data_IF_189805510889
#
_entry.id   IF_189805510889
#
_cell.length_a   1.000
_cell.length_b   1.000
_cell.length_c   1.000
_cell.angle_alpha   90.00
_cell.angle_beta   90.00
_cell.angle_gamma   90.00
#
_symmetry.space_group_name_H-M   'P 1'
#
loop_
_entity.id
_entity.type
_entity.pdbx_description
1 polymer ?
#
# COMPACT_ATOMS: atom_id res chain seq x y z
N UNK A 1 -40.51 9.39 -37.37
CA UNK A 1 -38.96 8.31 -37.04
C UNK A 1 -38.86 7.70 -38.30
N UNK A 2 -38.79 7.47 -39.35
CA UNK A 2 -38.78 7.02 -40.45
C UNK A 2 -37.65 7.45 -41.30
N UNK A 3 -37.52 9.04 -41.06
CA UNK A 3 -36.62 9.73 -41.93
C UNK A 3 -35.31 9.56 -41.38
N UNK A 4 -34.80 9.63 -40.17
CA UNK A 4 -33.90 9.51 -39.73
C UNK A 4 -32.70 8.50 -39.15
N UNK A 5 -33.75 7.12 -39.46
CA UNK A 5 -32.84 5.88 -38.99
C UNK A 5 -31.77 5.66 -39.66
N UNK A 6 -30.74 4.83 -38.89
CA UNK A 6 -29.19 4.60 -39.04
C UNK A 6 -28.61 6.17 -39.15
N UNK A 7 -29.04 6.70 -38.76
CA UNK A 7 -27.66 8.32 -38.57
C UNK A 7 -27.51 8.52 -37.02
N UNK A 8 -26.21 9.29 -37.14
CA UNK A 8 -25.77 9.79 -35.86
C UNK A 8 -26.39 10.95 -34.84
N UNK A 9 -27.50 11.38 -35.92
CA UNK A 9 -28.45 12.28 -35.38
C UNK A 9 -29.53 11.32 -34.55
N UNK A 10 -29.63 10.00 -34.95
CA UNK A 10 -30.53 8.78 -33.95
C UNK A 10 -30.15 8.55 -33.09
N UNK A 11 -28.75 8.35 -32.90
CA UNK A 11 -28.11 7.93 -31.67
C UNK A 11 -28.53 9.12 -30.03
N UNK A 12 -27.79 10.26 -30.83
CA UNK A 12 -27.94 11.71 -30.51
C UNK A 12 -29.30 11.90 -29.49
N UNK A 13 -30.30 11.64 -30.07
CA UNK A 13 -32.05 12.13 -30.04
C UNK A 13 -32.24 10.74 -29.13
N UNK A 14 -31.62 9.56 -29.41
CA UNK A 14 -32.14 8.46 -28.55
C UNK A 14 -31.74 8.35 -26.98
N UNK A 15 -30.12 8.93 -26.84
CA UNK A 15 -29.52 9.73 -25.59
C UNK A 15 -30.39 10.50 -24.80
N UNK A 16 -30.51 11.65 -25.74
CA UNK A 16 -31.52 12.98 -25.03
C UNK A 16 -32.60 12.29 -24.19
N UNK A 17 -33.25 11.01 -25.36
CA UNK A 17 -34.77 10.82 -24.87
C UNK A 17 -34.53 10.18 -23.30
N UNK A 18 -33.50 9.10 -23.43
CA UNK A 18 -33.39 8.56 -22.51
C UNK A 18 -32.95 9.74 -21.32
N UNK A 19 -32.10 10.45 -20.86
CA UNK A 19 -31.72 11.34 -19.94
C UNK A 19 -33.27 12.29 -19.88
N UNK A 20 -33.83 12.71 -20.79
CA UNK A 20 -35.42 13.39 -20.59
C UNK A 20 -36.43 12.47 -19.24
N UNK A 21 -36.44 10.98 -20.11
CA UNK A 21 -37.15 10.26 -19.26
C UNK A 21 -36.90 9.65 -18.00
N UNK A 22 -35.16 9.67 -18.42
CA UNK A 22 -34.69 9.27 -16.52
C UNK A 22 -35.04 10.51 -15.78
N UNK A 23 -34.79 11.76 -15.78
CA UNK A 23 -35.57 12.87 -15.54
C UNK A 23 -36.79 13.10 -14.74
N UNK A 24 -37.68 12.53 -15.79
CA UNK A 24 -39.44 13.11 -15.38
C UNK A 24 -39.62 11.43 -14.42
N UNK A 25 -39.22 10.36 -14.85
CA UNK A 25 -39.55 9.19 -13.66
C UNK A 25 -38.67 9.43 -12.36
N UNK A 26 -37.73 10.17 -11.96
CA UNK A 26 -36.49 10.52 -11.32
C UNK A 26 -37.69 11.29 -10.17
N UNK A 27 -38.38 12.14 -10.54
CA UNK A 27 -39.69 12.96 -10.12
C UNK A 27 -40.49 12.40 -9.04
N UNK A 28 -40.70 11.43 -9.73
CA UNK A 28 -41.93 10.27 -9.12
C UNK A 28 -40.95 9.62 -7.66
N UNK A 29 -39.59 9.15 -7.50
CA UNK A 29 -39.28 8.25 -6.75
C UNK A 29 -38.69 9.72 -6.36
N UNK A 30 -38.69 11.06 -6.32
CA UNK A 30 -38.81 12.16 -5.26
C UNK A 30 -39.65 12.25 -4.22
N UNK A 31 -40.75 11.83 -5.48
CA UNK A 31 -42.54 12.21 -4.14
C UNK A 31 -42.74 10.88 -3.77
N UNK A 32 -41.97 9.93 -3.79
CA UNK A 32 -41.91 8.79 -2.89
C UNK A 32 -42.99 7.84 -3.47
N UNK A 33 -43.56 8.02 -5.02
CA UNK A 33 -44.56 7.05 -5.92
C UNK A 33 -43.33 5.95 -5.95
N UNK A 34 -43.37 5.05 -5.19
CA UNK A 34 -42.28 4.11 -5.28
C UNK A 34 -43.03 3.04 -6.53
N UNK A 35 -44.27 2.66 -6.18
CA UNK A 35 -44.82 1.88 -7.33
C UNK A 35 -45.22 2.29 -8.66
N UNK A 36 -45.47 3.21 -8.95
CA UNK A 36 -45.71 4.22 -10.06
C UNK A 36 -43.98 4.17 -10.87
N UNK A 37 -42.83 4.91 -9.83
CA UNK A 37 -41.49 4.78 -10.65
C UNK A 37 -41.28 3.70 -11.01
N UNK A 38 -41.59 2.28 -10.53
CA UNK A 38 -40.99 1.05 -10.73
C UNK A 38 -41.92 0.19 -12.24
N UNK A 39 -42.79 0.58 -12.05
CA UNK A 39 -44.37 -0.06 -13.44
C UNK A 39 -42.97 0.71 -14.59
N UNK A 40 -42.83 2.23 -14.28
CA UNK A 40 -42.01 2.47 -15.44
C UNK A 40 -40.67 2.78 -15.48
N UNK A 41 -40.13 2.15 -14.49
CA UNK A 41 -38.45 1.56 -14.76
C UNK A 41 -38.42 0.03 -15.60
N UNK A 42 -39.34 -0.87 -15.03
CA UNK A 42 -39.60 -1.99 -15.48
C UNK A 42 -40.11 -1.68 -16.94
N UNK A 43 -40.93 -1.14 -17.34
CA UNK A 43 -41.50 -0.48 -18.77
C UNK A 43 -40.19 -0.03 -19.80
N UNK A 44 -39.39 0.92 -19.23
CA UNK A 44 -38.25 1.16 -19.97
C UNK A 44 -37.13 0.57 -20.07
N UNK A 45 -37.27 -0.43 -18.79
CA UNK A 45 -35.88 -0.93 -18.49
C UNK A 45 -34.94 -0.07 -18.30
N UNK A 46 -35.27 0.81 -17.01
CA UNK A 46 -34.41 1.79 -16.36
C UNK A 46 -33.73 1.17 -14.89
N UNK A 47 -32.50 0.74 -15.47
CA UNK A 47 -31.86 -0.07 -14.47
C UNK A 47 -32.09 0.75 -13.21
N UNK A 48 -31.16 2.03 -13.81
CA UNK A 48 -30.98 2.85 -12.24
C UNK A 48 -32.21 2.99 -11.38
N UNK A 49 -33.06 3.22 -12.05
CA UNK A 49 -34.39 3.86 -11.52
C UNK A 49 -34.97 2.68 -10.02
N UNK A 50 -34.61 1.42 -10.89
CA UNK A 50 -35.06 0.28 -10.83
C UNK A 50 -34.04 -0.09 -9.30
N UNK A 51 -33.09 0.08 -9.21
CA UNK A 51 -31.99 -0.37 -8.15
C UNK A 51 -32.10 0.71 -6.98
N UNK A 52 -32.63 2.14 -7.66
CA UNK A 52 -32.67 3.21 -6.96
C UNK A 52 -33.66 3.01 -5.43
N UNK A 53 -34.89 2.60 -6.67
CA UNK A 53 -36.55 1.92 -5.24
C UNK A 53 -35.97 1.10 -4.68
N UNK A 54 -35.51 0.19 -5.12
CA UNK A 54 -35.09 -1.35 -4.34
C UNK A 54 -33.84 -0.23 -2.97
N UNK A 55 -33.17 0.07 -3.41
CA UNK A 55 -32.27 0.75 -2.00
C UNK A 55 -32.51 1.89 -1.10
N UNK A 56 -33.91 2.62 -1.59
CA UNK A 56 -34.81 3.53 -0.65
C UNK A 56 -35.72 2.91 0.22
N UNK A 57 -36.25 1.57 -0.50
CA UNK A 57 -37.16 1.13 0.67
C UNK A 57 -36.65 -0.54 1.13
N UNK A 58 -35.49 -0.24 0.98
CA UNK A 58 -34.18 -1.50 1.53
C UNK A 58 -35.34 -3.14 0.82
N UNK A 59 -36.16 -3.29 0.01
CA UNK A 59 -36.61 -4.14 0.01
C UNK A 59 -35.86 -5.28 -1.36
N UNK A 60 -35.05 -6.05 -0.55
CA UNK A 60 -34.23 -7.23 -1.09
C UNK A 60 -34.53 -8.18 -1.88
N UNK A 61 -36.19 -8.52 -1.87
CA UNK A 61 -37.16 -9.07 -2.30
C UNK A 61 -36.80 -8.93 -3.65
N UNK A 62 -37.84 -7.58 -3.92
CA UNK A 62 -37.86 -7.52 -5.55
C UNK A 62 -36.87 -6.94 -6.01
N UNK A 63 -35.40 -6.61 -5.52
CA UNK A 63 -34.31 -6.77 -6.08
C UNK A 63 -33.51 -7.88 -6.51
N UNK A 64 -34.16 -9.03 -5.69
CA UNK A 64 -33.60 -10.52 -6.36
C UNK A 64 -34.56 -10.81 -7.04
N UNK A 65 -35.69 -10.48 -7.51
CA UNK A 65 -36.84 -10.89 -8.32
C UNK A 65 -36.37 -9.68 -9.83
N UNK A 66 -36.11 -8.80 -9.85
CA UNK A 66 -35.62 -7.90 -10.93
C UNK A 66 -34.22 -8.56 -11.40
N UNK A 67 -33.48 -9.27 -10.45
CA UNK A 67 -32.34 -10.08 -11.30
C UNK A 67 -32.53 -10.74 -12.09
N UNK A 68 -33.34 -11.62 -11.33
CA UNK A 68 -33.53 -13.02 -12.02
C UNK A 68 -34.78 -12.87 -13.46
N UNK A 69 -35.63 -11.61 -13.40
CA UNK A 69 -36.32 -11.46 -14.52
C UNK A 69 -35.47 -10.43 -15.44
N UNK A 70 -34.53 -10.04 -15.33
CA UNK A 70 -34.24 -9.03 -16.45
C UNK A 70 -32.16 -9.35 -16.25
N UNK A 71 -32.09 -11.14 -15.62
CA UNK A 71 -30.74 -11.24 -15.72
C UNK A 71 -29.86 -11.12 -17.25
N UNK A 72 -30.86 -11.58 -17.81
CA UNK A 72 -30.35 -11.89 -19.84
C UNK A 72 -30.37 -10.77 -20.63
N UNK A 73 -31.11 -9.49 -19.81
CA UNK A 73 -30.75 -8.24 -20.06
C UNK A 73 -29.84 -7.28 -19.26
N UNK A 74 -28.59 -8.02 -18.49
CA UNK A 74 -27.42 -7.30 -18.38
C UNK A 74 -28.43 -6.55 -16.72
N UNK A 75 -28.84 -6.70 -16.51
CA UNK A 75 -29.74 -6.05 -14.85
C UNK A 75 -28.61 -6.45 -14.08
N UNK A 76 -28.54 -7.23 -13.51
CA UNK A 76 -27.45 -8.04 -12.53
C UNK A 76 -26.02 -7.43 -12.71
N UNK A 77 -25.34 -7.02 -14.25
CA UNK A 77 -24.00 -6.76 -14.25
C UNK A 77 -24.28 -4.50 -13.90
N UNK A 78 -25.62 -4.39 -14.05
CA UNK A 78 -25.33 -3.23 -13.96
C UNK A 78 -25.72 -2.74 -12.07
N UNK A 79 -26.32 -3.65 -11.66
CA UNK A 79 -26.52 -3.70 -9.68
C UNK A 79 -24.63 -3.66 -9.67
N UNK A 80 -24.31 -4.62 -9.71
CA UNK A 80 -22.79 -4.61 -9.22
C UNK A 80 -21.96 -4.00 -9.65
N UNK A 81 -21.69 -2.80 -10.95
CA UNK A 81 -21.03 -1.62 -11.44
C UNK A 81 -21.96 -0.60 -10.50
N UNK A 82 -22.82 -0.57 -10.25
CA UNK A 82 -23.64 0.53 -9.33
C UNK A 82 -23.36 0.41 -7.78
N UNK A 83 -23.15 -0.99 -7.21
CA UNK A 83 -23.06 -1.08 -6.26
C UNK A 83 -21.16 -0.92 -5.78
N UNK A 84 -20.34 -1.19 -7.01
CA UNK A 84 -19.05 -0.64 -6.82
C UNK A 84 -19.07 0.98 -7.05
N UNK A 85 -19.75 1.79 -7.59
CA UNK A 85 -19.84 3.31 -7.79
C UNK A 85 -19.98 4.16 -6.72
N UNK A 86 -21.05 3.30 -6.15
CA UNK A 86 -21.91 4.38 -4.34
C UNK A 86 -20.82 3.64 -3.43
N UNK A 87 -19.66 3.02 -3.69
CA UNK A 87 -19.21 2.20 -1.96
C UNK A 87 -19.74 1.48 -1.59
N UNK A 88 -20.52 0.44 -2.06
CA UNK A 88 -21.26 -0.45 -1.38
C UNK A 88 -21.01 -1.84 -1.68
N UNK A 89 -19.83 -1.90 -1.23
CA UNK A 89 -18.93 -3.16 -1.67
C UNK A 89 -19.28 -4.64 -0.48
N UNK A 90 -20.09 -3.97 0.67
CA UNK A 90 -20.61 -4.98 1.70
C UNK A 90 -21.63 -5.40 1.28
N UNK A 91 -22.71 -4.87 0.25
CA UNK A 91 -23.66 -5.77 -0.07
C UNK A 91 -23.37 -6.40 -1.06
N UNK A 92 -22.07 -6.20 -2.30
CA UNK A 92 -21.69 -6.99 -2.63
C UNK A 92 -21.09 -8.25 -2.35
N UNK A 93 -20.39 -8.20 -1.31
CA UNK A 93 -19.52 -9.62 -0.37
C UNK A 93 -20.97 -10.01 0.16
N UNK A 94 -21.93 -9.50 0.95
CA UNK A 94 -23.33 -10.42 1.14
C UNK A 94 -23.71 -11.25 0.32
N UNK A 95 -23.69 -10.39 -0.95
CA UNK A 95 -24.49 -11.68 -2.20
C UNK A 95 -23.60 -12.38 -2.80
N UNK A 96 -21.53 -12.11 -2.72
CA UNK A 96 -21.03 -12.91 -3.01
C UNK A 96 -20.98 -14.29 -1.41
N UNK A 97 -21.14 -13.88 -0.22
CA UNK A 97 -21.60 -15.01 0.39
C UNK A 97 -22.91 -16.30 0.20
N UNK A 98 -23.81 -16.02 -0.50
CA UNK A 98 -25.10 -16.07 -0.94
C UNK A 98 -24.91 -17.39 -2.31
N UNK A 99 -23.61 -16.64 -2.74
CA UNK A 99 -23.27 -17.44 -4.25
C UNK A 99 -23.49 -19.00 -4.57
N UNK A 100 -23.54 -19.53 -2.84
CA UNK A 100 -23.60 -20.95 -3.07
C UNK A 100 -25.01 -21.26 -3.54
N UNK A 101 -26.25 -20.46 -3.64
CA UNK A 101 -27.63 -20.78 -3.16
C UNK A 101 -28.23 -19.89 -4.53
N UNK A 102 -27.62 -19.34 -5.45
CA UNK A 102 -28.36 -18.34 -6.48
C UNK A 102 -28.20 -18.42 -7.83
N UNK A 103 -29.09 -18.67 -8.64
CA UNK A 103 -28.60 -19.08 -9.94
C UNK A 103 -27.97 -18.11 -10.91
N UNK A 104 -28.01 -16.71 -10.11
CA UNK A 104 -26.80 -15.63 -11.20
C UNK A 104 -25.86 -15.60 -10.96
N UNK A 105 -24.82 -16.70 -10.26
CA UNK A 105 -23.46 -17.32 -9.52
C UNK A 105 -22.72 -16.66 -11.22
N UNK A 106 -22.94 -17.53 -12.19
CA UNK A 106 -22.14 -17.49 -13.40
C UNK A 106 -21.87 -15.67 -13.95
N UNK A 107 -23.14 -14.83 -13.89
CA UNK A 107 -22.66 -13.31 -14.07
C UNK A 107 -22.05 -12.71 -12.61
N UNK A 108 -21.81 -12.92 -11.84
CA UNK A 108 -21.56 -12.63 -10.41
C UNK A 108 -19.81 -12.40 -11.07
N UNK A 109 -19.32 -14.23 -11.02
CA UNK A 109 -18.03 -14.90 -11.26
C UNK A 109 -17.94 -14.08 -12.25
N UNK A 110 -18.46 -13.92 -13.58
CA UNK A 110 -17.81 -13.43 -14.59
C UNK A 110 -17.49 -11.74 -14.12
N UNK A 111 -18.43 -11.33 -13.89
CA UNK A 111 -18.03 -9.81 -13.33
C UNK A 111 -16.84 -9.34 -12.54
N UNK A 112 -16.86 -10.38 -11.27
CA UNK A 112 -15.55 -10.45 -10.46
C UNK A 112 -14.61 -10.52 -10.90
N UNK A 113 -14.12 -11.71 -12.64
CA UNK A 113 -13.27 -11.92 -12.98
C UNK A 113 -12.59 -10.56 -14.13
N UNK A 114 -13.53 -10.29 -14.68
CA UNK A 114 -13.23 -8.48 -15.35
C UNK A 114 -12.69 -7.33 -14.02
N UNK A 115 -13.25 -7.54 -12.77
CA UNK A 115 -12.66 -6.89 -12.10
C UNK A 115 -11.46 -7.71 -11.20
N UNK A 116 -10.30 -7.55 -11.69
CA UNK A 116 -9.06 -8.12 -11.07
C UNK A 116 -8.49 -7.75 -9.33
N UNK A 117 -8.99 -6.73 -8.82
CA UNK A 117 -9.14 -6.39 -7.89
C UNK A 117 -10.16 -7.01 -6.57
N UNK A 118 -11.46 -7.75 -7.15
CA UNK A 118 -12.36 -8.46 -6.27
C UNK A 118 -12.13 -9.82 -6.77
N UNK A 119 -11.38 -10.33 -7.48
CA UNK A 119 -11.27 -11.51 -8.11
C UNK A 119 -11.03 -12.76 -6.73
N UNK A 120 -10.18 -12.10 -5.98
CA UNK A 120 -9.96 -12.55 -4.51
C UNK A 120 -11.46 -13.03 -3.51
N UNK A 121 -12.00 -11.82 -3.74
CA UNK A 121 -13.47 -12.42 -3.03
C UNK A 121 -14.15 -13.86 -3.69
N UNK A 122 -14.03 -13.66 -4.25
CA UNK A 122 -14.84 -15.35 -5.11
C UNK A 122 -13.97 -16.33 -4.60
N UNK A 123 -12.54 -16.12 -4.85
CA UNK A 123 -11.85 -17.45 -4.66
C UNK A 123 -12.00 -17.48 -2.80
N UNK A 124 -12.01 -16.95 -2.22
CA UNK A 124 -12.41 -17.07 -0.44
C UNK A 124 -13.63 -17.58 -0.57
N UNK A 125 -14.49 -17.10 -1.14
CA UNK A 125 -16.18 -17.70 -0.84
C UNK A 125 -16.31 -19.18 -1.79
N UNK A 126 -15.44 -19.17 -2.82
CA UNK A 126 -15.12 -20.67 -3.07
C UNK A 126 -14.41 -21.82 -2.16
N UNK A 127 -13.39 -21.20 -1.45
CA UNK A 127 -12.67 -21.98 -0.44
C UNK A 127 -11.36 -21.93 -1.20
N UNK A 128 -10.69 -21.53 -2.35
CA UNK A 128 -9.78 -21.23 -2.81
C UNK A 128 -8.97 -20.48 -2.40
N UNK A 129 -8.59 -20.61 -1.48
CA UNK A 129 -7.59 -19.19 -0.06
C UNK A 129 -6.26 -19.42 -1.08
N UNK A 130 -5.79 -20.40 -1.44
CA UNK A 130 -4.40 -20.47 -2.31
C UNK A 130 -4.25 -19.01 -3.33
N UNK A 131 -4.81 -19.37 -4.38
CA UNK A 131 -5.08 -18.10 -5.16
C UNK A 131 -6.02 -16.85 -4.48
N UNK A 132 -6.94 -16.90 -3.52
CA UNK A 132 -7.27 -15.78 -3.08
C UNK A 132 -5.70 -14.63 -2.67
N UNK A 133 -4.67 -15.68 -2.08
CA UNK A 133 -3.83 -15.51 -1.64
C UNK A 133 -2.29 -14.79 -2.44
N UNK A 134 -2.15 -15.68 -3.95
CA UNK A 134 -1.61 -15.22 -5.02
C UNK A 134 -2.41 -13.47 -5.32
N UNK A 135 -3.67 -13.68 -5.68
CA UNK A 135 -4.38 -12.54 -5.98
C UNK A 135 -4.26 -11.57 -5.21
N UNK A 136 -4.62 -11.53 -4.10
CA UNK A 136 -4.28 -10.23 -2.51
C UNK A 136 -2.52 -9.74 -2.79
N UNK A 137 -1.81 -10.54 -2.48
CA UNK A 137 -0.59 -10.54 -2.70
C UNK A 137 0.00 -9.38 -3.95
N UNK A 138 -0.43 -10.07 -5.57
CA UNK A 138 -0.72 -9.21 -6.35
C UNK A 138 -0.94 -7.89 -6.34
N UNK A 139 -2.22 -7.68 -5.54
CA UNK A 139 -2.65 -6.13 -5.63
C UNK A 139 -2.21 -5.76 -4.67
N UNK A 140 -1.36 -6.23 -3.39
CA UNK A 140 -0.57 -5.86 -2.56
C UNK A 140 0.82 -4.64 -3.17
N UNK A 141 1.27 -5.53 -3.81
CA UNK A 141 2.33 -5.11 -4.82
C UNK A 141 2.23 -3.74 -5.64
N UNK A 142 0.69 -3.85 -6.45
CA UNK A 142 0.40 -2.69 -7.28
C UNK A 142 0.01 -1.56 -6.26
N UNK A 143 -0.33 -1.78 -5.00
CA UNK A 143 -0.33 -0.23 -3.70
C UNK A 143 0.38 0.31 -3.91
N UNK A 144 0.52 1.61 -3.93
CA UNK A 144 1.17 2.93 -4.14
C UNK A 144 0.65 4.35 -3.22
N UNK A 145 -0.58 4.07 -3.17
CA UNK A 145 -1.88 5.14 -3.18
C UNK A 145 -1.83 4.92 -0.98
N UNK A 146 -2.05 3.67 -0.38
CA UNK A 146 -2.62 4.26 0.87
C UNK A 146 -1.33 2.73 1.43
N UNK A 147 -0.73 3.18 2.32
CA UNK A 147 0.16 1.73 3.41
C UNK A 147 -1.38 1.05 3.90
N UNK A 148 -2.18 1.52 4.60
CA UNK A 148 -3.13 1.11 5.56
C UNK A 148 -3.97 -0.13 4.35
N UNK A 149 -4.36 0.44 3.11
CA UNK A 149 -4.78 -0.93 2.12
C UNK A 149 -3.80 -1.58 2.35
N UNK A 150 -2.29 -1.19 1.57
CA UNK A 150 -1.20 -2.09 1.51
C UNK A 150 -0.93 -3.31 2.32
N UNK A 151 -1.04 -3.16 4.32
CA UNK A 151 -1.01 -3.25 4.92
C UNK A 151 -2.22 -4.49 5.18
N UNK A 152 -3.24 -4.36 4.91
CA UNK A 152 -4.73 -4.51 4.75
C UNK A 152 -4.48 -6.43 3.80
N UNK A 153 -4.13 -5.76 2.80
CA UNK A 153 -3.87 -6.61 1.58
C UNK A 153 -2.72 -7.78 1.85
N UNK A 154 -1.71 -7.01 2.08
CA UNK A 154 -0.72 -8.47 2.83
C UNK A 154 -0.93 -9.25 4.11
N UNK A 155 -1.93 -8.65 5.38
CA UNK A 155 -2.14 -9.50 6.15
C UNK A 155 -3.03 -10.44 5.72
N UNK A 156 -4.34 -9.80 4.94
CA UNK A 156 -5.42 -10.97 4.48
C UNK A 156 -4.92 -12.32 3.50
N UNK A 157 -3.67 -11.69 2.61
CA UNK A 157 -2.83 -12.68 1.71
C UNK A 157 -2.21 -13.94 2.55
N UNK A 158 -1.45 -13.20 4.05
CA UNK A 158 -1.18 -14.40 5.36
C UNK A 158 -1.70 -15.10 5.41
N UNK A 159 -3.37 -14.46 6.04
CA UNK A 159 -4.31 -15.28 6.48
C UNK A 159 -5.06 -16.12 5.62
N UNK A 160 -5.01 -16.15 4.11
CA UNK A 160 -5.63 -16.74 3.44
C UNK A 160 -4.43 -17.98 2.73
N UNK A 161 -3.17 -17.49 3.33
CA UNK A 161 -2.44 -18.79 2.82
C UNK A 161 -1.84 -19.80 3.95
N UNK A 162 -2.29 -18.96 4.60
CA UNK A 162 -2.10 -19.76 6.34
C UNK A 162 -3.71 -20.68 6.48
N UNK A 163 -4.24 -20.15 5.60
CA UNK A 163 -5.96 -21.39 5.73
C UNK A 163 -5.86 -22.30 4.75
N UNK A 164 -4.90 -21.97 3.97
CA UNK A 164 -5.05 -22.90 2.34
C UNK A 164 -4.40 -24.23 2.84
N UNK A 165 -5.21 -25.06 2.76
CA UNK A 165 -4.88 -26.78 3.08
C UNK A 165 -3.25 -27.06 2.17
N UNK A 166 -2.97 -26.04 1.21
CA UNK A 166 -1.54 -26.91 0.60
C UNK A 166 -0.79 -26.29 1.39
N UNK A 167 0.33 -26.86 1.78
CA UNK A 167 1.37 -26.54 2.52
C UNK A 167 2.48 -26.47 1.89
N UNK A 168 2.50 -26.70 0.42
CA UNK A 168 3.28 -26.65 -0.42
C UNK A 168 3.47 -24.57 -0.33
N UNK A 169 4.79 -24.70 -0.05
CA UNK A 169 5.47 -23.17 -0.52
C UNK A 169 4.38 -21.78 0.56
N UNK A 170 4.39 -22.37 1.79
CA UNK A 170 3.71 -21.92 2.58
C UNK A 170 4.26 -20.59 3.56
N UNK A 171 5.73 -21.49 3.30
CA UNK A 171 6.59 -20.88 4.51
C UNK A 171 7.40 -20.00 3.80
N UNK A 172 8.03 -20.26 2.59
CA UNK A 172 8.46 -19.56 1.62
C UNK A 172 7.70 -17.68 1.64
N UNK A 173 6.21 -18.24 0.91
CA UNK A 173 5.35 -17.22 1.11
C UNK A 173 4.75 -16.22 1.95
N UNK A 174 5.16 -16.84 3.04
CA UNK A 174 4.69 -16.03 4.30
C UNK A 174 6.00 -15.57 4.65
N UNK A 175 7.26 -15.80 4.60
CA UNK A 175 8.42 -15.48 4.54
C UNK A 175 8.51 -13.84 4.08
N UNK A 176 8.35 -14.13 2.37
CA UNK A 176 8.08 -12.73 1.66
C UNK A 176 6.84 -11.64 2.29
N UNK A 177 6.24 -11.86 2.90
CA UNK A 177 4.62 -11.45 2.99
C UNK A 177 5.39 -10.37 4.49
N UNK A 178 5.84 -10.73 5.28
CA UNK A 178 6.59 -10.59 6.67
C UNK A 178 7.92 -9.26 6.42
N UNK A 179 8.89 -9.64 5.43
CA UNK A 179 9.37 -8.55 4.62
C UNK A 179 8.59 -7.63 4.00
N UNK A 180 7.12 -8.26 3.33
CA UNK A 180 6.74 -6.71 3.22
C UNK A 180 5.92 -5.56 4.37
N UNK A 181 5.93 -6.50 5.30
CA UNK A 181 5.10 -6.02 6.52
C UNK A 181 6.07 -5.16 7.41
N UNK A 182 7.27 -5.57 7.53
CA UNK A 182 8.16 -5.04 8.03
C UNK A 182 8.63 -3.72 7.59
N UNK A 183 8.42 -3.63 6.20
CA UNK A 183 8.53 -2.39 5.52
C UNK A 183 7.67 -1.48 5.92
N UNK A 184 6.53 -2.19 5.89
CA UNK A 184 5.10 -0.88 6.63
C UNK A 184 5.50 -0.35 8.01
N UNK A 185 6.32 -1.75 8.74
CA UNK A 185 6.25 -1.02 10.32
C UNK A 185 7.58 -0.03 10.15
N UNK A 186 8.18 0.01 9.39
CA UNK A 186 9.51 1.05 9.28
C UNK A 186 8.92 2.11 9.07
N UNK A 187 7.59 2.34 7.67
CA UNK A 187 7.28 3.84 7.82
C UNK A 187 6.01 4.02 9.15
N UNK A 188 5.70 2.91 9.54
CA UNK A 188 4.60 4.11 10.69
C UNK A 188 5.30 3.84 11.80
N UNK A 189 6.55 3.58 12.07
CA UNK A 189 7.59 4.20 13.23
C UNK A 189 7.86 5.45 12.72
N UNK A 190 8.19 6.08 11.97
CA UNK A 190 8.45 7.37 11.51
C UNK A 190 7.61 8.30 12.24
N UNK A 191 8.14 9.50 12.53
CA UNK A 191 7.55 10.62 13.60
C UNK A 191 6.94 11.80 12.02
N UNK A 192 5.62 11.70 12.48
CA UNK A 192 4.51 12.62 11.78
C UNK A 192 5.89 14.06 11.32
N UNK A 193 6.55 14.64 12.15
CA UNK A 193 7.34 15.92 11.42
C UNK A 193 8.31 15.74 11.03
N UNK A 194 8.81 14.11 10.88
CA UNK A 194 9.73 14.15 9.84
C UNK A 194 9.06 14.28 8.11
N UNK A 195 7.66 13.00 8.38
CA UNK A 195 7.04 13.20 6.71
C UNK A 195 6.50 14.81 6.46
N UNK A 196 6.01 15.82 7.87
CA UNK A 196 5.42 16.95 7.28
C UNK A 196 6.50 17.90 6.51
N UNK A 197 7.77 17.10 7.04
CA UNK A 197 9.13 18.60 6.41
C UNK A 197 8.78 18.20 5.12
N UNK A 198 9.17 16.97 4.77
CA UNK A 198 9.12 16.75 3.41
C UNK A 198 8.05 16.58 2.45
N UNK A 199 6.62 16.91 3.13
CA UNK A 199 5.47 16.94 2.48
C UNK A 199 4.63 15.84 2.72
N UNK A 200 4.92 15.06 3.22
CA UNK A 200 3.93 13.99 3.57
C UNK A 200 2.91 14.18 4.12
N UNK A 201 1.54 12.97 3.24
CA UNK A 201 0.43 13.39 3.92
C UNK A 201 0.42 12.54 5.58
N UNK A 202 0.65 12.89 6.27
CA UNK A 202 0.17 11.95 7.68
C UNK A 202 -1.01 11.49 8.26
N UNK A 203 -2.07 12.15 7.27
CA UNK A 203 -3.84 11.27 7.46
C UNK A 203 -3.93 10.33 6.57
N UNK A 204 -3.45 10.25 5.48
CA UNK A 204 -3.49 9.48 4.22
C UNK A 204 -1.88 8.74 3.72
N UNK A 205 -1.22 8.55 4.23
CA UNK A 205 -0.07 8.16 3.96
C UNK A 205 -0.08 7.39 3.14
N UNK A 206 0.87 7.51 1.86
CA UNK A 206 1.45 6.74 0.91
C UNK A 206 2.36 5.93 1.30
N UNK A 207 2.87 4.51 -0.24
CA UNK A 207 3.79 4.02 -0.08
C UNK A 207 5.16 4.43 -0.01
N UNK A 208 5.99 4.78 1.09
CA UNK A 208 7.01 5.34 0.84
C UNK A 208 8.07 3.89 0.26
N UNK A 209 9.01 4.11 -0.65
CA UNK A 209 9.67 3.50 -0.94
C UNK A 209 11.45 3.56 -0.28
N UNK A 210 11.92 2.14 -0.33
CA UNK A 210 12.72 1.95 0.62
C UNK A 210 13.95 2.89 0.73
N UNK A 211 14.27 3.56 -0.56
CA UNK A 211 15.54 4.35 -0.86
C UNK A 211 14.87 5.93 0.14
N UNK A 212 13.50 5.86 -0.30
CA UNK A 212 13.31 7.27 0.61
C UNK A 212 13.01 6.99 2.18
N UNK A 213 12.28 6.06 2.59
CA UNK A 213 12.90 5.85 4.09
C UNK A 213 14.01 5.72 4.64
N UNK A 214 14.68 5.28 4.24
CA UNK A 214 16.41 5.66 4.14
C UNK A 214 16.48 6.64 4.38
N UNK A 215 16.64 7.50 3.80
CA UNK A 215 16.63 9.36 3.80
C UNK A 215 16.05 9.69 4.64
N UNK A 216 14.28 9.84 4.69
CA UNK A 216 13.88 10.01 6.13
C UNK A 216 14.36 9.66 7.62
N UNK A 217 14.98 8.72 7.81
CA UNK A 217 15.09 8.17 9.07
C UNK A 217 17.53 8.46 9.53
N UNK A 218 17.31 9.27 8.32
CA UNK A 218 19.01 9.85 8.28
C UNK A 218 18.89 10.81 8.21
N UNK A 219 17.89 12.07 7.96
CA UNK A 219 17.61 13.33 7.46
C UNK A 219 17.97 14.22 8.82
N UNK A 220 18.18 15.85 8.62
CA UNK A 220 18.52 16.29 9.62
C UNK A 220 17.40 16.97 10.46
N UNK A 221 16.18 16.90 9.76
CA UNK A 221 15.27 17.27 10.26
C UNK A 221 14.27 16.49 11.49
N UNK A 222 14.83 15.15 11.20
CA UNK A 222 14.74 13.73 12.64
C UNK A 222 15.75 14.18 13.39
N UNK A 223 15.35 15.36 14.58
CA UNK A 223 16.23 16.02 15.66
C UNK A 223 16.43 14.75 16.75
N UNK A 224 15.76 13.79 16.87
CA UNK A 224 15.69 12.81 18.31
C UNK A 224 16.20 11.50 17.62
N UNK A 225 16.94 11.59 16.51
CA UNK A 225 17.07 10.19 15.94
C UNK A 225 18.04 9.28 16.96
N UNK A 226 17.96 8.46 16.94
CA UNK A 226 18.91 7.25 17.95
C UNK A 226 19.95 6.48 17.08
N UNK A 227 20.72 5.62 17.33
CA UNK A 227 21.30 4.39 17.04
C UNK A 227 20.68 3.47 16.32
N UNK A 228 19.41 3.50 17.38
CA UNK A 228 18.22 2.38 16.69
C UNK A 228 18.07 2.70 15.30
N UNK A 229 17.53 4.40 15.01
CA UNK A 229 17.26 4.40 14.03
C UNK A 229 17.60 4.54 12.44
N UNK A 230 19.49 5.20 13.04
CA UNK A 230 20.22 4.48 12.00
C UNK A 230 20.35 2.93 11.53
N UNK A 231 19.90 1.80 12.72
CA UNK A 231 20.30 0.85 12.45
C UNK A 231 19.03 0.39 11.32
N UNK A 232 18.02 1.04 11.47
CA UNK A 232 16.73 0.77 10.97
C UNK A 232 16.83 1.25 9.69
N UNK A 233 17.79 2.36 9.29
CA UNK A 233 18.31 2.46 7.65
C UNK A 233 19.11 1.61 7.65
N UNK A 234 19.84 0.96 7.75
CA UNK A 234 20.66 -0.28 7.54
C UNK A 234 19.90 -1.25 7.26
N UNK A 235 19.20 -1.84 7.94
CA UNK A 235 18.41 -2.90 7.77
C UNK A 235 17.35 -2.44 6.61
N UNK A 236 17.24 -1.48 6.36
CA UNK A 236 16.39 -1.45 5.21
C UNK A 236 17.13 -1.49 3.84
N UNK A 237 18.35 -1.64 3.67
CA UNK A 237 19.48 -1.70 2.75
C UNK A 237 19.13 -3.14 1.93
N UNK A 238 18.77 -3.79 2.88
CA UNK A 238 18.37 -5.10 2.03
C UNK A 238 17.01 -4.83 1.16
N UNK A 239 16.06 -4.18 0.86
CA UNK A 239 15.12 -4.36 0.15
C UNK A 239 15.80 -2.80 -0.89
N UNK A 240 16.86 -2.59 -0.96
CA UNK A 240 17.06 -1.86 -2.15
C UNK A 240 17.28 -2.83 -3.44
N UNK A 241 17.07 -3.19 -4.43
CA UNK A 241 17.33 -3.89 -5.41
C UNK A 241 18.59 -3.66 -6.26
N UNK A 242 19.04 -2.36 -6.19
CA UNK A 242 20.17 -2.04 -7.42
C UNK A 242 21.51 -1.80 -6.21
N UNK A 243 22.45 -2.62 -6.47
CA UNK A 243 23.72 -2.67 -5.63
C UNK A 243 24.64 -1.61 -5.71
N UNK A 244 24.76 -0.89 -6.65
CA UNK A 244 25.11 0.59 -6.53
C UNK A 244 24.52 1.33 -5.96
N UNK A 245 23.27 1.57 -6.11
CA UNK A 245 22.43 2.21 -5.01
C UNK A 245 22.66 2.18 -3.41
N UNK A 246 22.56 0.71 -3.73
CA UNK A 246 22.81 -0.01 -1.58
C UNK A 246 23.67 0.79 -1.58
N UNK A 247 25.04 0.56 -2.17
CA UNK A 247 26.46 0.94 -1.71
C UNK A 247 26.76 2.29 -1.67
N UNK A 248 25.55 3.34 -2.73
CA UNK A 248 25.76 4.81 -1.97
C UNK A 248 24.77 5.21 -0.84
N UNK A 249 23.67 4.26 -0.76
CA UNK A 249 22.75 4.53 0.53
C UNK A 249 23.43 4.59 1.77
N UNK A 250 24.15 3.18 1.61
CA UNK A 250 25.28 2.67 3.07
C UNK A 250 26.38 3.69 3.22
N UNK A 251 26.73 4.28 2.29
CA UNK A 251 27.84 5.62 2.92
C UNK A 251 26.80 6.70 2.80
N UNK A 252 26.03 6.92 2.39
CA UNK A 252 25.34 7.95 3.00
C UNK A 252 24.78 7.84 4.19
N UNK A 253 24.31 6.70 4.94
CA UNK A 253 23.43 6.52 6.31
C UNK A 253 25.03 6.66 7.21
N UNK A 254 26.39 6.14 6.54
CA UNK A 254 27.34 6.27 7.68
C UNK A 254 28.28 8.01 8.00
N UNK A 255 27.74 8.46 6.83
CA UNK A 255 28.26 9.52 6.42
C UNK A 255 27.11 10.61 7.47
N UNK A 256 26.11 10.02 7.60
CA UNK A 256 24.83 11.31 8.17
C UNK A 256 25.22 10.71 9.87
N UNK A 257 25.40 9.78 10.00
CA UNK A 257 25.92 9.45 11.43
C UNK A 257 26.78 10.61 12.01
N UNK A 258 28.27 10.50 11.08
CA UNK A 258 28.95 11.21 11.37
C UNK A 258 28.71 12.47 11.39
N UNK A 259 27.97 12.84 10.23
CA UNK A 259 27.92 14.33 10.47
C UNK A 259 26.57 14.77 11.97
N UNK A 260 26.19 13.63 12.93
CA UNK A 260 25.27 14.15 13.93
C UNK A 260 25.99 14.24 15.07
N UNK A 261 27.28 13.88 14.74
CA UNK A 261 28.34 14.15 15.87
C UNK A 261 28.91 15.70 15.76
N UNK A 262 29.54 15.79 17.08
CA UNK A 262 30.84 17.56 16.98
C UNK A 262 32.24 16.51 17.30
N UNK A 263 32.64 16.91 16.42
CA UNK A 263 34.47 16.21 16.24
C UNK A 263 35.23 17.39 16.49
N UNK A 264 34.90 18.54 17.69
CA UNK A 264 36.14 19.56 17.72
C UNK A 264 36.24 19.70 19.11
N UNK A 265 36.32 18.52 19.76
CA UNK A 265 37.03 18.49 21.45
C UNK A 265 38.38 18.41 21.12
N UNK A 266 39.07 18.74 21.83
CA UNK A 266 40.38 20.01 22.32
C UNK A 266 40.92 19.07 23.10
N UNK A 267 40.62 17.89 23.80
CA UNK A 267 41.10 17.27 24.89
C UNK A 267 40.93 15.43 24.87
N UNK A 268 42.08 14.94 23.77
CA UNK A 268 41.72 13.20 23.45
C UNK A 268 42.17 12.37 24.27
N UNK A 269 42.63 12.74 25.63
CA UNK A 269 43.55 12.09 26.38
C UNK A 269 42.90 10.60 26.46
N UNK A 270 41.95 10.71 26.86
CA UNK A 270 40.72 9.17 26.51
C UNK A 270 40.00 9.18 25.20
N UNK A 271 40.51 8.84 24.03
CA UNK A 271 40.33 8.11 22.64
C UNK A 271 38.30 7.56 22.69
N UNK A 272 38.90 6.09 23.41
CA UNK A 272 37.57 5.43 23.74
C UNK A 272 36.13 6.11 24.63
N UNK A 273 36.83 6.66 25.23
CA UNK A 273 35.21 7.58 26.37
C UNK A 273 34.80 8.37 25.40
N UNK A 274 36.03 8.89 24.13
CA UNK A 274 34.74 10.54 23.54
C UNK A 274 34.33 9.26 22.32
N UNK A 275 34.79 8.48 22.09
CA UNK A 275 34.45 7.96 20.77
C UNK A 275 32.76 7.22 21.40
N UNK A 276 32.83 6.66 22.53
CA UNK A 276 31.51 5.77 23.19
C UNK A 276 30.29 6.69 23.06
N UNK A 277 30.73 8.01 23.32
CA UNK A 277 30.02 9.53 23.08
C UNK A 277 29.52 9.58 21.68
N UNK A 278 30.00 8.96 20.53
CA UNK A 278 29.23 9.15 19.69
C UNK A 278 28.48 8.16 18.70
N UNK A 279 27.68 9.10 17.93
CA UNK A 279 26.34 8.34 17.07
C UNK A 279 27.34 6.93 16.37
N UNK A 280 28.11 7.62 15.90
CA UNK A 280 29.06 6.54 14.66
C UNK A 280 29.23 5.54 15.40
N UNK A 281 30.19 5.49 16.64
CA UNK A 281 30.39 4.65 17.10
C UNK A 281 29.44 3.60 18.00
N UNK A 282 28.32 4.63 18.64
CA UNK A 282 27.03 3.54 18.85
C UNK A 282 26.37 2.76 17.80
N UNK A 283 26.34 3.43 16.95
CA UNK A 283 25.67 2.56 15.58
C UNK A 283 26.48 1.20 15.49
N UNK A 284 28.11 1.47 15.24
CA UNK A 284 28.62 0.28 14.92
C UNK A 284 28.60 -1.04 15.91
N UNK A 285 28.69 -0.07 17.09
CA UNK A 285 29.16 -1.36 18.53
C UNK A 285 27.57 -1.84 18.87
N UNK A 286 25.98 -1.07 18.54
CA UNK A 286 25.32 -1.51 18.19
C UNK A 286 24.72 -2.66 17.29
N UNK A 287 25.41 -2.72 15.98
CA UNK A 287 25.05 -3.72 14.57
C UNK A 287 25.76 -4.61 15.15
N UNK A 288 27.00 -4.72 16.07
CA UNK A 288 28.05 -5.49 15.70
C UNK A 288 27.32 -6.47 17.31
N UNK A 289 26.53 -5.80 17.75
CA UNK A 289 26.17 -6.53 19.20
C UNK A 289 24.83 -7.49 18.57
N UNK A 290 24.28 -6.92 17.71
CA UNK A 290 23.12 -7.72 16.91
C UNK A 290 23.83 -9.12 16.15
N UNK A 291 24.97 -9.52 15.91
CA UNK A 291 25.50 -10.22 14.97
C UNK A 291 26.13 -9.95 13.57
N UNK A 292 25.79 -8.67 13.10
CA UNK A 292 26.96 -8.12 12.13
C UNK A 292 27.98 -8.03 12.02
N UNK A 293 28.54 -8.04 10.61
CA UNK A 293 29.75 -9.12 10.34
C UNK A 293 30.67 -7.20 10.62
N UNK A 294 31.77 -6.73 11.45
CA UNK A 294 32.37 -5.35 10.91
C UNK A 294 32.35 -5.47 9.77
N UNK A 295 33.51 -6.02 8.58
CA UNK A 295 33.96 -5.88 7.54
C UNK A 295 33.22 -6.02 6.58
N UNK A 296 31.58 -6.21 6.93
CA UNK A 296 30.43 -6.18 6.29
C UNK A 296 29.49 -4.81 5.84
N UNK A 297 29.61 -4.41 7.74
CA UNK A 297 29.27 -3.54 7.87
C UNK A 297 29.88 -2.12 7.73
N UNK A 298 30.89 -2.15 7.87
CA UNK A 298 31.91 -0.75 7.60
C UNK A 298 32.31 -0.91 6.34
N UNK A 299 31.85 0.74 5.46
CA UNK A 299 32.58 0.76 4.02
C UNK A 299 34.33 0.90 4.37
N UNK A 300 35.21 1.16 3.56
CA UNK A 300 36.31 1.27 3.75
C UNK A 300 36.32 2.85 4.45
N UNK A 301 37.35 3.16 5.14
CA UNK A 301 37.72 4.23 5.41
C UNK A 301 38.25 5.43 4.69
N UNK A 302 39.24 5.08 3.71
CA UNK A 302 39.25 5.85 2.58
C UNK A 302 38.08 6.57 1.64
N UNK A 303 37.10 5.63 1.72
CA UNK A 303 35.99 6.16 0.86
C UNK A 303 34.72 6.89 1.92
N UNK A 304 35.32 6.49 3.07
CA UNK A 304 34.18 7.39 3.72
C UNK A 304 35.01 8.47 4.01
N UNK A 305 36.28 9.00 4.22
CA UNK A 305 36.81 10.33 4.05
C UNK A 305 36.59 10.92 2.97
N UNK A 306 36.89 10.19 1.86
CA UNK A 306 36.62 11.15 0.58
C UNK A 306 35.28 11.55 0.11
N UNK A 307 34.70 12.06 1.23
CA UNK A 307 33.35 12.72 0.26
C UNK A 307 33.20 14.27 0.79
N UNK A 308 33.13 14.64 -0.28
CA UNK A 308 33.02 16.15 -0.56
C UNK A 308 32.00 17.01 0.94
N UNK A 309 31.18 16.24 1.32
CA UNK A 309 30.32 17.15 2.55
C UNK A 309 30.99 16.73 4.00
N UNK A 310 32.40 15.55 3.90
CA UNK A 310 33.01 16.18 5.06
C UNK A 310 34.19 16.73 4.67
N UNK A 311 34.48 17.16 3.91
CA UNK A 311 35.65 18.23 3.53
C UNK A 311 36.47 19.01 4.55
N UNK A 312 35.35 19.57 5.47
CA UNK A 312 35.31 20.57 7.10
C UNK A 312 35.96 19.96 7.90
N UNK A 313 35.74 18.57 8.21
CA UNK A 313 36.13 17.32 9.30
C UNK A 313 37.51 16.86 8.45
N UNK A 314 37.91 16.56 7.43
CA UNK A 314 39.06 16.28 6.65
C UNK A 314 40.01 16.95 7.18
N UNK A 315 40.42 17.90 7.52
CA UNK A 315 41.34 19.31 7.80
C UNK A 315 41.57 18.78 9.27
N UNK A 316 40.79 18.30 10.01
CA UNK A 316 40.61 18.30 11.67
C UNK A 316 41.29 16.65 11.96
N UNK A 317 42.64 17.07 12.12
CA UNK A 317 43.54 15.76 12.51
C UNK A 317 42.91 14.98 13.79
N UNK A 318 42.06 15.55 14.86
CA UNK A 318 42.01 15.01 15.65
C UNK A 318 41.09 13.95 15.11
N UNK A 319 39.70 14.64 14.07
CA UNK A 319 38.37 13.76 13.53
C UNK A 319 39.48 12.49 12.92
N UNK A 320 40.40 12.50 12.06
CA UNK A 320 40.95 11.78 11.75
C UNK A 320 41.78 10.84 12.63
N UNK A 321 42.29 10.92 13.48
CA UNK A 321 42.74 10.37 14.44
C UNK A 321 41.47 9.06 14.98
N UNK A 322 40.85 10.14 15.99
CA UNK A 322 39.69 9.33 16.16
C UNK A 322 38.54 8.25 15.35
N UNK A 323 38.53 8.84 14.16
CA UNK A 323 37.82 7.87 13.27
C UNK A 323 38.79 6.67 13.01
N UNK A 324 40.32 6.90 12.91
CA UNK A 324 41.26 5.70 12.75
C UNK A 324 41.38 4.83 14.00
N UNK A 325 40.85 5.27 15.09
CA UNK A 325 41.10 4.71 16.35
C UNK A 325 39.57 3.78 16.57
N UNK A 326 38.42 4.46 15.82
CA UNK A 326 37.18 3.61 16.22
C UNK A 326 37.09 2.34 15.14
N UNK A 327 37.65 2.78 13.69
CA UNK A 327 37.46 1.55 12.98
C UNK A 327 38.78 0.48 13.46
N UNK A 328 40.05 0.96 14.15
CA UNK A 328 40.78 -0.33 14.83
C UNK A 328 39.98 -0.98 15.70
N UNK A 329 38.96 -0.37 16.85
CA UNK A 329 38.10 -0.55 17.85
C UNK A 329 37.45 -1.64 17.51
N UNK A 330 36.59 -1.18 16.16
CA UNK A 330 35.77 -2.07 15.44
C UNK A 330 35.88 -3.13 15.36
N UNK A 331 37.29 -3.31 14.08
CA UNK A 331 37.78 -4.43 13.54
C UNK A 331 38.08 -5.53 14.66
N UNK A 332 38.73 -5.11 16.26
CA UNK A 332 39.36 -5.95 17.22
C UNK A 332 38.29 -6.78 17.61
N UNK A 333 36.49 -6.04 17.71
CA UNK A 333 35.63 -7.19 18.16
C UNK A 333 35.20 -8.15 17.85
#
# INVERSE_FOLDING_TARGET
>A
MESIRGTDKEELLHKQYQKDRFQLINQLVVNKQWDNAALLGEKYLDFKILVTICELTDNQQRLEDYMNRFGNEGFSEFVYSWYMQENKQAKLINRCRKIAKTPNNHTLTRFLSDHPSLSWMKDVFAQNFDEAAKTLNALAVRETESIRRKKTMLSLSKLSKLAASNEQDRDEFVIGINKDLELIEFQEELPDYVLESYGYDTVKPAVISPKNLIHLYVCSEYRDSTELDFKKALDLLQYVNEDELRTNLKLKIWRMAILKDNWHEKNVDSPLEVLQGKMFYKLADLAIMLGEDPEILLPPLDIVLDDDELSSLQENKNFLYLMKTAYECIYAK
#
